data_IF_978198027042
#
_entry.id   IF_978198027042
#
_cell.length_a   1.000
_cell.length_b   1.000
_cell.length_c   1.000
_cell.angle_alpha   90.00
_cell.angle_beta   90.00
_cell.angle_gamma   90.00
#
_symmetry.space_group_name_H-M   'P 1'
#
loop_
_entity.id
_entity.type
_entity.pdbx_description
1 polymer ?
#
# COMPACT_ATOMS: atom_id res chain seq x y z
N UNK A 1 12.80 -2.68 9.89
CA UNK A 1 11.82 -2.24 10.47
C UNK A 1 11.25 -3.43 10.76
N UNK A 2 11.11 -3.62 12.07
CA UNK A 2 10.61 -4.74 12.53
C UNK A 2 9.04 -4.59 12.30
N UNK A 3 8.00 -5.37 13.22
CA UNK A 3 6.06 -4.63 13.05
C UNK A 3 6.17 -3.78 13.62
N UNK A 4 5.57 -2.44 13.14
CA UNK A 4 5.87 -1.28 13.53
C UNK A 4 4.72 -1.42 14.97
N UNK A 5 3.64 -2.13 14.59
CA UNK A 5 2.57 -1.77 15.67
C UNK A 5 2.30 -3.55 16.76
N UNK A 6 3.01 -4.51 16.27
CA UNK A 6 3.32 -5.67 16.83
C UNK A 6 4.83 -5.63 17.73
N UNK A 7 4.66 -6.21 18.56
CA UNK A 7 6.01 -6.56 19.16
C UNK A 7 7.14 -7.58 18.53
N UNK A 8 6.55 -8.22 17.28
CA UNK A 8 7.10 -9.63 16.79
C UNK A 8 7.77 -9.18 15.74
N UNK A 9 8.89 -9.64 16.36
CA UNK A 9 10.48 -9.47 14.82
C UNK A 9 9.90 -10.56 13.65
N UNK A 10 9.28 -10.20 12.44
CA UNK A 10 8.79 -11.07 11.03
C UNK A 10 10.49 -10.63 10.54
N UNK A 11 11.71 -11.95 9.61
CA UNK A 11 12.25 -12.02 9.08
C UNK A 11 11.75 -12.14 7.37
N UNK A 12 10.39 -12.34 7.15
CA UNK A 12 10.15 -12.66 6.22
C UNK A 12 10.22 -11.61 5.17
N UNK A 13 11.35 -11.33 4.40
CA UNK A 13 11.38 -10.72 3.09
C UNK A 13 12.01 -10.98 1.91
N UNK A 14 11.32 -10.57 0.71
CA UNK A 14 11.83 -10.89 -0.91
C UNK A 14 13.15 -10.68 -1.01
N UNK A 15 14.74 -11.30 -0.86
CA UNK A 15 15.63 -11.16 -1.19
C UNK A 15 15.60 -11.48 -2.80
N UNK A 16 15.87 -10.32 -3.30
CA UNK A 16 16.55 -9.98 -4.62
C UNK A 16 17.69 -10.72 -5.47
N UNK A 17 17.16 -11.37 -6.24
CA UNK A 17 18.79 -11.67 -6.87
C UNK A 17 19.93 -11.03 -7.11
N UNK A 18 21.09 -11.44 -7.07
CA UNK A 18 22.22 -10.34 -7.16
C UNK A 18 22.37 -9.76 -8.60
N UNK A 19 21.92 -10.68 -9.63
CA UNK A 19 21.91 -10.59 -11.13
C UNK A 19 20.56 -9.50 -11.33
N UNK A 20 20.92 -8.62 -12.02
CA UNK A 20 19.55 -6.97 -12.17
C UNK A 20 19.90 -7.58 -14.04
N UNK A 21 20.27 -8.07 -14.89
CA UNK A 21 19.57 -8.48 -16.21
C UNK A 21 18.88 -9.37 -16.46
N UNK A 22 18.03 -9.32 -17.42
CA UNK A 22 17.00 -10.06 -17.77
C UNK A 22 17.88 -11.42 -18.47
N UNK A 23 17.73 -12.68 -17.66
CA UNK A 23 18.24 -13.97 -18.07
C UNK A 23 17.68 -14.12 -19.88
N UNK A 24 18.86 -15.04 -20.26
CA UNK A 24 18.47 -14.81 -21.66
C UNK A 24 17.34 -16.11 -21.93
N UNK A 25 17.19 -16.63 -21.27
CA UNK A 25 16.19 -17.95 -21.10
C UNK A 25 14.85 -17.42 -22.05
N UNK A 26 14.66 -16.07 -21.18
CA UNK A 26 13.64 -15.31 -21.15
C UNK A 26 13.21 -14.75 -22.13
N UNK A 27 14.52 -14.15 -23.10
CA UNK A 27 13.92 -13.72 -24.14
C UNK A 27 12.90 -14.92 -25.80
N UNK A 28 13.28 -16.23 -25.16
CA UNK A 28 13.63 -17.36 -26.14
C UNK A 28 12.15 -17.81 -26.34
N UNK A 29 11.40 -17.73 -25.20
CA UNK A 29 9.89 -18.52 -25.17
C UNK A 29 8.68 -17.74 -25.04
N UNK A 30 8.59 -15.86 -25.73
CA UNK A 30 7.37 -15.19 -25.24
C UNK A 30 6.45 -15.08 -24.01
N UNK A 31 7.07 -16.77 -22.78
CA UNK A 31 6.12 -16.82 -21.75
C UNK A 31 6.67 -15.70 -20.57
N UNK A 32 6.05 -15.12 -20.21
CA UNK A 32 5.69 -13.83 -19.67
C UNK A 32 6.97 -14.04 -18.37
N UNK A 33 8.27 -13.79 -18.63
CA UNK A 33 9.27 -13.33 -17.11
C UNK A 33 8.44 -12.26 -16.29
N UNK A 34 8.32 -13.05 -15.32
CA UNK A 34 7.15 -13.21 -13.34
C UNK A 34 8.73 -12.37 -12.69
N UNK A 35 9.72 -11.47 -13.54
CA UNK A 35 11.02 -11.12 -12.48
C UNK A 35 10.06 -9.88 -12.00
N UNK A 36 11.38 -8.99 -11.06
CA UNK A 36 10.76 -7.49 -10.96
C UNK A 36 11.08 -6.58 -12.55
N UNK A 37 9.92 -5.76 -12.76
CA UNK A 37 9.48 -5.06 -13.83
C UNK A 37 10.73 -4.03 -13.96
N UNK A 38 11.56 -3.43 -12.86
CA UNK A 38 12.45 -2.82 -13.09
C UNK A 38 13.98 -3.26 -13.91
N UNK A 39 14.22 -4.78 -13.92
CA UNK A 39 15.25 -5.59 -15.26
C UNK A 39 15.04 -5.42 -16.37
N UNK A 40 13.63 -5.30 -16.74
CA UNK A 40 13.79 -5.74 -18.26
C UNK A 40 12.91 -4.37 -18.62
N UNK A 41 12.27 -3.07 -18.40
CA UNK A 41 11.91 -1.67 -18.51
C UNK A 41 12.86 -0.51 -18.02
N UNK A 42 14.11 -1.22 -17.22
CA UNK A 42 14.85 0.25 -16.45
C UNK A 42 14.29 1.11 -15.59
N UNK A 43 12.50 0.86 -15.53
CA UNK A 43 11.70 1.86 -14.79
C UNK A 43 10.92 1.06 -13.73
N UNK A 44 10.95 1.61 -12.62
CA UNK A 44 9.60 1.26 -11.35
C UNK A 44 8.04 1.44 -11.78
N UNK A 45 7.70 0.47 -11.85
CA UNK A 45 6.17 -0.06 -12.14
C UNK A 45 4.88 1.39 -11.69
N UNK A 46 5.23 2.15 -10.68
CA UNK A 46 4.40 3.21 -10.56
C UNK A 46 5.05 4.67 -11.76
N UNK A 47 6.31 4.56 -12.22
CA UNK A 47 6.93 5.53 -12.75
C UNK A 47 6.67 4.92 -14.44
N UNK A 48 6.17 3.58 -14.94
CA UNK A 48 5.63 3.59 -16.01
C UNK A 48 3.86 4.02 -16.11
N UNK A 49 3.44 3.34 -15.19
CA UNK A 49 1.64 3.58 -15.18
C UNK A 49 1.54 5.25 -15.26
N UNK A 50 2.82 6.10 -14.56
CA UNK A 50 2.33 7.36 -14.44
C UNK A 50 2.36 8.42 -16.07
N UNK A 51 3.63 7.54 -17.07
CA UNK A 51 3.89 7.77 -18.13
C UNK A 51 3.13 7.58 -19.26
N UNK A 52 2.09 6.31 -18.83
CA UNK A 52 1.00 6.06 -19.48
C UNK A 52 -0.67 6.79 -19.13
N UNK A 53 -0.84 7.85 -18.20
CA UNK A 53 -1.91 7.88 -17.56
C UNK A 53 -2.75 7.06 -16.96
N UNK A 54 -2.01 5.91 -16.12
CA UNK A 54 -3.01 5.33 -15.37
C UNK A 54 -2.84 5.27 -14.07
N UNK A 55 -1.68 6.18 -13.40
CA UNK A 55 -1.55 5.96 -12.42
C UNK A 55 -2.95 6.22 -11.53
N UNK A 56 -2.90 5.52 -10.30
CA UNK A 56 -4.36 6.21 -9.23
C UNK A 56 -3.93 7.26 -8.46
N UNK A 57 -4.63 8.29 -8.65
CA UNK A 57 -4.60 9.67 -7.78
C UNK A 57 -4.45 9.34 -6.31
N UNK A 58 -4.78 8.70 -5.98
CA UNK A 58 -4.59 7.66 -4.02
C UNK A 58 -3.14 6.80 -4.41
N UNK A 59 -2.30 7.47 -3.79
CA UNK A 59 -0.95 5.88 -3.32
C UNK A 59 -1.93 4.85 -2.79
N UNK A 60 -1.33 4.10 -3.44
CA UNK A 60 -1.95 2.47 -2.73
C UNK A 60 -2.08 1.74 -1.66
N UNK A 61 -1.05 2.16 -0.99
CA UNK A 61 -0.88 1.65 0.34
C UNK A 61 -2.02 2.47 1.48
N UNK A 62 -1.58 3.56 0.98
CA UNK A 62 -3.04 4.24 1.88
C UNK A 62 -4.40 3.99 1.65
N UNK A 63 -4.89 3.67 -0.08
CA UNK A 63 -6.16 3.31 -0.24
C UNK A 63 -6.71 1.76 0.50
N UNK A 64 -5.31 0.73 0.59
CA UNK A 64 -5.35 -0.38 1.11
C UNK A 64 -5.83 -0.14 2.75
N UNK A 65 -5.53 0.92 3.30
CA UNK A 65 -5.44 1.13 4.82
C UNK A 65 -7.01 1.53 4.71
N UNK A 66 -7.23 2.14 4.54
CA UNK A 66 -8.47 2.79 4.58
C UNK A 66 -9.49 2.27 4.47
N UNK A 67 -9.41 0.76 3.14
CA UNK A 67 -10.30 -0.13 2.78
C UNK A 67 -10.38 -1.35 4.32
N UNK A 68 -9.08 -1.50 4.71
CA UNK A 68 -9.18 -1.96 6.19
C UNK A 68 -10.16 -1.31 7.10
N UNK A 69 -9.71 -0.12 6.99
CA UNK A 69 -10.68 0.33 8.64
C UNK A 69 -11.85 0.88 8.16
N UNK A 70 -12.33 0.86 6.87
CA UNK A 70 -13.66 0.81 6.54
C UNK A 70 -14.32 -0.67 6.92
N UNK A 71 -13.84 -1.73 6.67
CA UNK A 71 -13.94 -3.31 7.17
C UNK A 71 -14.60 -3.26 8.43
N UNK A 72 -13.38 -2.62 9.22
CA UNK A 72 -13.34 -3.46 10.37
C UNK A 72 -14.38 -2.14 11.23
N UNK A 73 -14.80 -0.97 10.39
CA UNK A 73 -15.47 -0.31 11.59
C UNK A 73 -17.29 -1.02 10.83
N UNK A 74 -17.25 -1.58 9.53
CA UNK A 74 -18.68 -2.19 9.65
C UNK A 74 -18.76 -3.57 10.43
N UNK A 75 -17.36 -3.81 10.70
CA UNK A 75 -17.47 -5.41 11.68
C UNK A 75 -18.05 -4.96 13.09
N UNK A 76 -17.33 -3.39 13.12
CA UNK A 76 -17.62 -2.90 15.16
C UNK A 76 -19.23 -2.78 15.55
N UNK A 77 -19.64 -2.33 14.11
CA UNK A 77 -21.61 -1.96 14.02
C UNK A 77 -22.23 -3.20 14.07
N UNK A 78 -22.05 -4.12 13.93
CA UNK A 78 -22.37 -5.24 13.98
C UNK A 78 -22.01 -6.26 15.57
N UNK A 79 -20.51 -6.06 15.82
CA UNK A 79 -20.27 -6.31 17.27
C UNK A 79 -19.52 -5.39 17.82
N UNK A 80 -20.29 -4.66 18.40
CA UNK A 80 -20.09 -3.31 19.40
C UNK A 80 -19.21 -3.61 20.83
N UNK A 81 -19.39 -4.59 21.12
CA UNK A 81 -18.80 -5.55 22.44
C UNK A 81 -17.24 -6.00 22.11
N UNK A 82 -16.48 -5.88 20.82
CA UNK A 82 -15.40 -5.98 20.84
C UNK A 82 -14.45 -5.50 20.76
N UNK A 83 -13.51 -5.26 21.65
CA UNK A 83 -12.68 -4.31 22.49
C UNK A 83 -11.29 -4.57 21.49
N UNK A 84 -10.91 -5.53 21.10
CA UNK A 84 -9.88 -5.96 20.09
C UNK A 84 -10.45 -5.62 18.77
N UNK A 85 -11.01 -5.75 18.34
CA UNK A 85 -11.00 -5.19 17.35
C UNK A 85 -11.11 -3.56 16.68
N UNK A 86 -11.59 -2.85 18.09
CA UNK A 86 -12.04 -1.00 18.79
C UNK A 86 -10.14 -1.00 18.65
N UNK A 87 -9.49 -1.76 19.17
CA UNK A 87 -8.09 -1.70 19.23
C UNK A 87 -7.33 -1.48 18.14
N UNK A 88 -7.61 -2.67 17.25
CA UNK A 88 -6.86 -2.54 16.20
C UNK A 88 -7.11 -1.37 15.13
N UNK A 89 -8.51 -1.07 15.08
CA UNK A 89 -9.27 0.15 14.31
C UNK A 89 -8.28 1.66 14.75
N UNK A 90 -7.73 1.62 15.82
CA UNK A 90 -7.11 3.01 16.51
C UNK A 90 -5.37 2.57 15.83
N UNK A 91 -5.07 1.30 15.71
CA UNK A 91 -3.71 1.31 15.53
C UNK A 91 -3.91 1.35 13.77
N UNK A 92 -4.36 1.05 12.76
CA UNK A 92 -4.72 1.59 11.97
C UNK A 92 -4.75 2.75 11.10
N UNK A 93 -5.80 3.72 12.16
CA UNK A 93 -6.00 5.19 12.11
C UNK A 93 -4.72 5.90 12.37
N UNK A 94 -3.74 5.32 13.50
CA UNK A 94 -2.76 6.17 13.51
C UNK A 94 -2.07 5.86 12.25
N UNK A 95 -1.79 4.40 11.81
CA UNK A 95 -0.92 4.52 10.86
C UNK A 95 -1.34 5.09 9.53
N UNK A 96 -2.48 5.67 9.02
CA UNK A 96 -3.07 6.48 8.05
C UNK A 96 -2.82 7.85 8.43
N UNK A 97 -2.93 8.14 9.34
CA UNK A 97 -2.64 9.39 10.12
C UNK A 97 -0.84 9.75 9.49
N UNK A 98 0.18 8.61 10.06
CA UNK A 98 1.45 8.79 9.55
C UNK A 98 1.87 8.79 8.52
N UNK A 99 0.98 7.85 7.23
CA UNK A 99 1.28 7.86 5.72
C UNK A 99 0.88 9.47 5.49
N UNK A 100 -0.31 9.98 5.79
CA UNK A 100 -0.68 11.11 5.32
C UNK A 100 -0.28 12.53 5.47
N UNK A 101 0.40 12.68 6.56
CA UNK A 101 1.95 12.87 6.93
C UNK A 101 3.30 13.00 5.90
N UNK A 102 3.33 11.71 5.78
CA UNK A 102 4.25 11.66 4.72
C UNK A 102 4.34 12.15 3.32
N UNK A 103 2.99 11.49 2.47
CA UNK A 103 2.75 11.86 1.38
C UNK A 103 2.38 14.15 0.81
N UNK A 104 1.96 14.56 2.37
CA UNK A 104 1.72 15.87 2.44
C UNK A 104 3.19 16.70 2.54
N UNK A 105 4.04 15.90 3.32
CA UNK A 105 5.90 16.58 2.83
C UNK A 105 5.94 16.12 1.11
N UNK A 106 6.01 15.24 1.12
CA UNK A 106 6.35 14.38 -0.33
C UNK A 106 5.36 15.49 -1.72
N UNK A 107 4.89 16.14 -1.27
CA UNK A 107 3.40 17.01 -2.38
C UNK A 107 2.93 15.98 -3.33
N UNK A 108 2.79 15.12 -2.82
CA UNK A 108 2.07 13.86 -3.94
C UNK A 108 0.18 14.32 -3.68
N UNK A 109 0.36 14.92 -2.16
CA UNK A 109 -1.14 15.03 -1.60
C UNK A 109 -1.48 15.80 -1.46
N UNK A 110 -2.72 16.98 -2.16
CA UNK A 110 -3.07 18.55 -1.37
C UNK A 110 -2.88 18.70 0.00
N UNK A 111 -2.62 20.21 0.39
CA UNK A 111 -1.97 19.99 1.86
C UNK A 111 -3.01 20.46 2.81
N UNK A 112 -4.43 20.72 1.76
CA UNK A 112 -5.59 20.28 2.78
C UNK A 112 -6.42 19.14 3.46
N UNK A 113 -5.49 17.98 2.38
CA UNK A 113 -6.15 16.54 2.55
C UNK A 113 -5.89 16.10 4.04
N UNK A 114 -7.42 15.47 4.15
CA UNK A 114 -7.69 15.11 5.60
C UNK A 114 -8.45 13.72 5.30
N UNK A 115 -7.81 12.67 6.36
CA UNK A 115 -8.84 11.73 6.52
C UNK A 115 -10.14 11.58 7.37
N UNK A 116 -11.38 11.87 6.60
CA UNK A 116 -12.40 12.10 7.50
C UNK A 116 -13.24 10.63 7.60
N UNK A 117 -13.42 9.89 8.75
CA UNK A 117 -13.94 8.55 8.89
C UNK A 117 -15.31 8.47 8.26
N UNK A 118 -16.33 9.34 7.69
CA UNK A 118 -17.48 9.18 7.14
C UNK A 118 -17.33 9.08 5.89
N UNK A 119 -16.28 10.12 5.24
CA UNK A 119 -16.02 9.74 3.58
C UNK A 119 -14.99 9.09 3.17
N UNK A 120 -14.45 8.25 4.12
CA UNK A 120 -13.83 7.03 3.89
C UNK A 120 -14.07 6.00 2.84
N UNK A 121 -15.72 5.58 3.36
CA UNK A 121 -16.43 4.43 2.23
C UNK A 121 -16.97 4.88 0.95
N UNK A 122 -16.64 5.93 1.00
CA UNK A 122 -17.30 7.06 -0.37
C UNK A 122 -15.47 6.96 -1.23
N UNK A 123 -14.70 6.98 -0.52
CA UNK A 123 -13.15 7.11 -1.25
C UNK A 123 -12.83 5.51 -1.69
N UNK A 124 -13.31 4.65 -1.27
CA UNK A 124 -13.22 2.70 -1.50
C UNK A 124 -14.16 2.06 -2.38
N UNK A 125 -15.00 2.71 -3.30
CA UNK A 125 -16.07 2.34 -3.68
C UNK A 125 -15.55 1.39 -4.98
#
# INVERSE_FOLDING_TARGET
MGSMHTPVKGLSQSVLPYRHSVPLVAEADGLTWCGPCRFGTGNKILRILKSKGLAPDLPEDLYHLIKKAVAVRKHLERNRKDKDAKFHLILIESRIHRLARYYRTKRVLPPNWKYESSTASALVA
#
